data_IF_726441240076
#
_entry.id   IF_726441240076
#
_cell.length_a   1.000
_cell.length_b   1.000
_cell.length_c   1.000
_cell.angle_alpha   90.00
_cell.angle_beta   90.00
_cell.angle_gamma   90.00
#
_symmetry.space_group_name_H-M   'P 1'
#
loop_
_entity.id
_entity.type
_entity.pdbx_description
1 polymer ?
#
# COMPACT_ATOMS: atom_id res chain seq x y z
N UNK A 1 11.03 -9.78 27.99
CA UNK A 1 9.67 -8.18 27.84
C UNK A 1 9.10 -7.92 26.71
N UNK A 2 7.52 -8.09 26.60
CA UNK A 2 7.06 -7.64 25.37
C UNK A 2 6.77 -5.89 25.50
N UNK A 3 6.94 -5.21 24.61
CA UNK A 3 7.07 -3.63 24.82
C UNK A 3 5.93 -3.39 24.85
N UNK A 4 5.13 -2.40 25.88
CA UNK A 4 4.62 -1.80 25.94
C UNK A 4 4.26 -0.57 25.12
N UNK A 5 4.58 -0.01 23.85
CA UNK A 5 4.14 0.82 22.96
C UNK A 5 3.24 0.57 21.78
N UNK A 6 2.44 -0.47 21.72
CA UNK A 6 1.53 -0.89 20.71
C UNK A 6 0.26 0.39 21.79
N UNK A 7 0.14 1.12 21.43
CA UNK A 7 -1.27 1.89 21.66
C UNK A 7 -2.04 1.28 20.48
N UNK A 8 -2.50 0.04 20.78
CA UNK A 8 -3.67 -0.25 19.58
C UNK A 8 -4.99 0.94 19.64
N UNK A 9 -4.82 1.20 18.62
CA UNK A 9 -6.28 2.60 18.46
C UNK A 9 -7.21 1.78 18.53
N UNK A 10 -8.15 1.67 19.44
CA UNK A 10 -9.11 0.68 19.91
C UNK A 10 -10.65 1.33 19.15
N UNK A 11 -10.12 2.29 18.12
CA UNK A 11 -11.17 2.75 17.53
C UNK A 11 -11.11 2.37 15.25
N UNK A 12 -12.53 1.80 14.90
CA UNK A 12 -12.76 1.50 13.91
C UNK A 12 -12.63 3.04 13.10
N UNK A 13 -11.64 2.73 12.13
CA UNK A 13 -10.98 4.11 11.16
C UNK A 13 -12.71 3.62 9.71
N UNK A 14 -12.68 5.23 9.54
CA UNK A 14 -13.17 5.07 7.92
C UNK A 14 -12.76 4.25 7.13
N UNK A 15 -13.26 3.07 6.58
CA UNK A 15 -12.51 2.23 5.77
C UNK A 15 -13.71 2.22 4.63
N UNK A 16 -12.96 2.32 3.11
CA UNK A 16 -13.56 2.73 2.27
C UNK A 16 -13.00 1.31 0.89
N UNK A 17 -13.86 0.11 1.45
CA UNK A 17 -12.61 -0.78 0.73
C UNK A 17 -12.97 -1.06 -0.75
N UNK A 18 -13.68 -0.17 -1.48
CA UNK A 18 -14.82 -0.14 -2.52
C UNK A 18 -13.20 0.50 -3.22
N UNK A 19 -12.58 2.38 -2.67
CA UNK A 19 -11.61 2.58 -3.14
C UNK A 19 -10.34 1.66 -3.35
N UNK A 20 -10.51 1.09 -2.53
CA UNK A 20 -8.88 0.09 -2.07
C UNK A 20 -9.03 -1.21 -3.10
N UNK A 21 -10.27 -1.30 -3.92
CA UNK A 21 -10.26 -1.82 -4.98
C UNK A 21 -9.49 -1.01 -5.92
N UNK A 22 -10.29 0.39 -6.17
CA UNK A 22 -10.34 0.71 -7.10
C UNK A 22 -9.04 1.86 -7.77
N UNK A 23 -8.49 2.08 -6.74
CA UNK A 23 -7.10 2.70 -6.85
C UNK A 23 -6.04 2.47 -6.05
N UNK A 24 -5.87 1.28 -5.64
CA UNK A 24 -4.73 0.00 -4.92
C UNK A 24 -5.21 1.12 -3.70
N UNK A 25 -5.68 2.19 -2.73
CA UNK A 25 -5.49 2.80 -1.28
C UNK A 25 -6.66 3.23 -1.08
N UNK A 26 -7.07 3.06 0.25
CA UNK A 26 -7.72 3.75 1.01
C UNK A 26 -6.87 5.20 1.91
N UNK A 27 -7.74 6.56 1.15
CA UNK A 27 -7.47 8.07 1.37
C UNK A 27 -8.13 7.80 3.03
N UNK A 28 -8.88 7.56 3.62
CA UNK A 28 -9.55 7.50 4.91
C UNK A 28 -7.88 7.18 6.00
N UNK A 29 -6.68 6.53 5.63
CA UNK A 29 -6.18 5.88 6.31
C UNK A 29 -5.34 7.04 7.06
N UNK A 30 -5.17 8.34 6.01
CA UNK A 30 -4.34 9.34 6.51
C UNK A 30 -4.97 10.21 7.29
N UNK A 31 -6.19 10.53 6.48
CA UNK A 31 -7.41 11.54 6.38
C UNK A 31 -8.16 11.28 7.66
N UNK A 32 -8.16 10.67 8.30
CA UNK A 32 -9.22 10.01 9.36
C UNK A 32 -8.46 9.70 10.93
N UNK A 33 -7.43 11.03 10.76
CA UNK A 33 -6.77 11.26 12.10
C UNK A 33 -6.65 12.35 12.46
N UNK A 34 -6.43 13.10 13.61
CA UNK A 34 -6.22 14.31 13.64
C UNK A 34 -4.61 15.10 13.30
N UNK A 35 -5.10 15.90 12.51
CA UNK A 35 -4.17 16.50 11.29
C UNK A 35 -4.11 18.28 11.78
N UNK A 36 -4.56 18.66 12.71
CA UNK A 36 -4.73 20.04 13.25
C UNK A 36 -3.70 20.11 14.20
N UNK A 37 -3.95 19.16 15.52
CA UNK A 37 -2.95 18.93 16.64
C UNK A 37 -2.13 18.40 16.23
N UNK A 38 -1.77 17.51 15.55
CA UNK A 38 -0.18 16.57 14.95
C UNK A 38 0.05 17.28 13.36
N UNK A 39 0.96 18.44 13.53
CA UNK A 39 1.62 19.33 12.19
C UNK A 39 2.44 18.34 11.78
N UNK A 40 3.38 17.37 11.87
CA UNK A 40 4.35 16.27 11.11
C UNK A 40 2.84 15.28 10.02
N UNK A 41 1.84 14.65 11.15
CA UNK A 41 1.19 14.50 10.28
C UNK A 41 0.46 14.92 8.90
N UNK A 42 0.01 16.47 9.50
CA UNK A 42 -0.52 17.33 8.25
C UNK A 42 0.79 17.47 7.04
N UNK A 43 1.92 17.89 7.19
CA UNK A 43 3.06 17.57 6.41
C UNK A 43 3.09 16.38 5.50
N UNK A 44 2.68 15.26 6.41
CA UNK A 44 2.95 13.53 5.43
C UNK A 44 1.69 13.75 4.26
N UNK A 45 0.68 13.79 4.87
CA UNK A 45 -0.49 14.09 3.99
C UNK A 45 -0.71 15.14 2.93
N UNK A 46 0.07 16.33 3.27
CA UNK A 46 0.33 17.05 1.83
C UNK A 46 1.02 16.44 1.27
N UNK A 47 2.64 15.64 1.38
CA UNK A 47 3.67 14.89 0.85
C UNK A 47 2.95 13.78 -0.11
N UNK A 48 2.02 12.98 0.91
CA UNK A 48 1.08 12.07 -0.16
C UNK A 48 0.22 12.84 -1.12
N UNK A 49 -0.44 13.86 -1.17
CA UNK A 49 -1.18 14.46 -2.27
C UNK A 49 -0.37 15.17 -2.95
N UNK A 50 0.93 15.33 -3.28
CA UNK A 50 2.28 15.98 -3.70
C UNK A 50 2.64 14.77 -4.52
N UNK A 51 2.45 13.62 -4.05
CA UNK A 51 3.08 12.25 -4.85
C UNK A 51 1.89 11.43 -5.85
N UNK A 52 0.29 11.96 -5.53
CA UNK A 52 -0.52 11.64 -6.48
C UNK A 52 -0.58 12.04 -7.63
N UNK A 53 -0.67 10.92 -8.51
CA UNK A 53 -0.23 11.13 -10.24
C UNK A 53 -1.26 10.55 -11.40
N UNK A 54 -2.66 10.55 -10.83
CA UNK A 54 -3.67 10.45 -11.67
C UNK A 54 -4.51 10.95 -10.73
N UNK A 55 -5.46 11.98 -11.64
CA UNK A 55 -6.67 13.01 -11.79
C UNK A 55 -8.04 12.20 -10.91
N UNK A 56 -7.92 10.42 -11.09
CA UNK A 56 -9.31 9.63 -10.42
C UNK A 56 -8.47 9.47 -9.03
N UNK A 57 -7.06 9.41 -8.99
CA UNK A 57 -7.11 9.18 -7.40
C UNK A 57 -7.34 10.71 -6.79
N UNK A 58 -6.75 11.65 -7.46
CA UNK A 58 -6.97 13.03 -6.70
C UNK A 58 -8.21 13.43 -6.11
N UNK A 59 -9.73 12.77 -7.15
CA UNK A 59 -11.15 13.24 -6.88
C UNK A 59 -11.45 12.29 -5.82
N UNK A 60 -10.71 10.82 -5.97
CA UNK A 60 -11.14 9.93 -4.92
C UNK A 60 -10.67 10.46 -3.31
N UNK A 61 -9.76 10.66 -2.84
CA UNK A 61 -9.24 11.35 -1.95
C UNK A 61 -10.06 12.63 -1.24
N UNK A 62 -10.85 13.39 -2.48
CA UNK A 62 -11.75 14.69 -2.55
C UNK A 62 -12.89 13.91 -1.64
N UNK A 63 -13.26 12.88 -2.28
CA UNK A 63 -14.96 12.54 -2.12
C UNK A 63 -14.53 12.50 -0.82
N UNK A 64 -13.46 11.58 -0.32
CA UNK A 64 -13.13 10.93 1.28
C UNK A 64 -13.30 12.31 2.31
N UNK A 65 -12.47 13.02 2.05
CA UNK A 65 -12.64 14.23 2.84
C UNK A 65 -13.80 15.06 2.97
N UNK A 66 -14.38 15.00 1.77
CA UNK A 66 -15.83 15.34 2.34
C UNK A 66 -16.55 14.38 2.68
N UNK A 67 -16.60 13.14 2.63
CA UNK A 67 -17.30 12.31 3.30
C UNK A 67 -17.24 12.13 4.97
N UNK A 68 -15.51 12.44 5.32
CA UNK A 68 -15.17 12.43 6.83
C UNK A 68 -15.47 13.94 7.21
N UNK A 69 -16.25 14.89 6.42
CA UNK A 69 -17.00 16.33 7.30
C UNK A 69 -18.28 16.25 7.21
N UNK A 70 -18.93 15.15 6.19
CA UNK A 70 -20.55 15.23 6.09
C UNK A 70 -20.74 13.97 7.10
N UNK A 71 -19.87 12.92 7.80
CA UNK A 71 -20.59 11.40 8.36
C UNK A 71 -20.95 11.91 9.63
N UNK A 72 -22.38 11.08 10.20
CA UNK A 72 -22.44 10.74 11.27
C UNK A 72 -20.80 10.00 12.10
N UNK A 73 -19.87 9.66 11.92
CA UNK A 73 -18.82 9.28 11.94
C UNK A 73 -18.06 10.54 12.91
N UNK A 74 -18.30 11.78 12.14
CA UNK A 74 -18.03 13.21 13.14
C UNK A 74 -17.62 13.25 14.24
N UNK A 75 -18.85 12.98 14.99
CA UNK A 75 -19.01 12.96 16.38
C UNK A 75 -18.02 11.77 16.91
N UNK A 76 -18.10 11.22 16.49
CA UNK A 76 -16.77 9.88 17.17
C UNK A 76 -15.30 10.13 16.66
N UNK A 77 -14.83 10.89 15.52
CA UNK A 77 -13.94 11.31 14.77
C UNK A 77 -13.06 11.98 15.48
N UNK A 78 -11.78 11.86 15.44
CA UNK A 78 -10.77 12.69 15.70
C UNK A 78 -11.21 14.46 15.68
N UNK A 79 -11.34 14.39 14.45
CA UNK A 79 -12.01 15.76 14.18
C UNK A 79 -13.35 15.98 13.61
N UNK A 80 -14.34 16.39 14.86
CA UNK A 80 -15.56 17.14 14.55
C UNK A 80 -15.72 18.04 13.44
N UNK A 81 -15.48 18.30 12.25
CA UNK A 81 -15.41 19.07 11.13
C UNK A 81 -17.25 19.46 10.76
N UNK A 82 -17.43 20.44 10.53
CA UNK A 82 -18.99 20.81 10.05
C UNK A 82 -18.41 20.78 8.53
N UNK A 83 -17.54 21.34 7.89
CA UNK A 83 -16.59 21.59 6.45
C UNK A 83 -15.39 20.36 6.19
N UNK A 84 -15.48 20.14 5.24
CA UNK A 84 -13.60 19.95 4.50
C UNK A 84 -13.06 20.75 5.32
N UNK A 85 -11.38 20.56 5.23
CA UNK A 85 -10.34 21.21 5.97
C UNK A 85 -10.13 21.65 4.56
N UNK A 86 -10.28 23.21 4.47
CA UNK A 86 -9.88 23.74 3.30
C UNK A 86 -8.55 23.87 2.94
N UNK A 87 -7.56 23.66 3.79
CA UNK A 87 -6.24 23.96 3.38
C UNK A 87 -5.92 22.31 2.49
N UNK A 88 -6.49 21.34 2.91
CA UNK A 88 -6.73 19.72 2.01
C UNK A 88 -6.84 19.92 1.03
N UNK A 89 -8.43 20.47 0.88
CA UNK A 89 -8.82 20.81 -0.46
C UNK A 89 -8.56 21.43 -0.83
N UNK A 90 -8.26 22.54 -0.61
CA UNK A 90 -7.34 23.71 -2.14
C UNK A 90 -6.12 22.90 -2.06
N UNK A 91 -5.15 22.04 -1.72
CA UNK A 91 -4.15 21.37 -2.01
C UNK A 91 -4.12 20.24 -3.23
N UNK A 92 -5.47 19.26 -2.91
CA UNK A 92 -6.27 18.36 -3.77
C UNK A 92 -6.64 19.53 -4.93
N UNK A 93 -7.03 20.36 -5.11
CA UNK A 93 -7.59 21.30 -6.29
C UNK A 93 -6.53 21.83 -6.61
N UNK A 94 -5.05 22.47 -6.59
CA UNK A 94 -4.23 22.57 -6.93
C UNK A 94 -3.15 21.68 -7.82
N UNK A 95 -3.33 20.16 -6.89
CA UNK A 95 -2.66 18.61 -7.84
C UNK A 95 -3.63 18.60 -8.72
N UNK A 96 -5.54 18.22 -9.07
CA UNK A 96 -5.66 18.48 -10.29
C UNK A 96 -5.29 19.27 -11.48
N UNK A 97 -5.42 20.11 -10.64
CA UNK A 97 -4.98 21.49 -11.83
C UNK A 97 -3.69 21.41 -12.36
N UNK A 98 -2.64 21.31 -11.34
CA UNK A 98 -1.48 20.37 -11.99
C UNK A 98 -1.14 19.33 -13.24
N UNK A 99 -2.33 18.14 -12.80
CA UNK A 99 -2.27 16.71 -13.51
C UNK A 99 -3.17 17.59 -15.04
N UNK A 100 -4.08 18.54 -14.81
CA UNK A 100 -4.54 18.70 -15.64
C UNK A 100 -3.54 19.73 -16.90
N UNK A 101 -2.85 20.09 -16.28
CA UNK A 101 -1.95 21.24 -16.92
C UNK A 101 -0.18 20.35 -18.02
N UNK A 102 0.09 19.77 -17.04
CA UNK A 102 1.02 18.47 -17.51
C UNK A 102 0.90 17.22 -17.49
N UNK A 103 -0.24 16.68 -17.60
CA UNK A 103 -0.56 15.37 -17.72
C UNK A 103 -0.92 14.23 -16.63
N UNK A 104 -1.55 13.06 -16.39
CA UNK A 104 -1.26 12.11 -15.65
C UNK A 104 0.24 11.80 -15.82
N UNK A 105 1.10 10.92 -14.78
CA UNK A 105 1.92 9.55 -15.04
C UNK A 105 1.63 8.74 -15.80
N UNK A 106 1.91 8.10 -16.86
CA UNK A 106 1.33 6.66 -17.26
C UNK A 106 1.47 5.70 -16.26
N UNK A 107 0.78 4.46 -15.94
CA UNK A 107 1.00 3.05 -15.14
C UNK A 107 1.74 2.99 -14.92
N UNK A 108 2.64 3.11 -16.47
CA UNK A 108 4.07 2.19 -16.38
C UNK A 108 4.89 3.37 -17.19
N UNK A 109 5.85 3.50 -16.86
CA UNK A 109 7.13 4.34 -17.63
C UNK A 109 7.71 3.22 -18.04
N UNK A 110 7.65 3.49 -19.88
CA UNK A 110 8.26 3.02 -20.74
C UNK A 110 9.83 2.33 -20.56
N UNK A 111 10.40 3.28 -19.91
CA UNK A 111 11.82 3.30 -19.52
C UNK A 111 11.41 3.07 -17.46
N UNK A 112 12.76 2.37 -17.23
CA UNK A 112 12.68 2.01 -15.61
C UNK A 112 13.67 3.96 -15.48
N UNK A 113 13.60 3.78 -13.96
CA UNK A 113 14.28 5.15 -13.22
C UNK A 113 16.05 4.97 -14.18
N UNK A 114 16.35 4.77 -14.99
CA UNK A 114 17.58 4.23 -15.32
C UNK A 114 17.22 4.86 -16.77
N UNK A 115 18.60 5.85 -17.19
CA UNK A 115 18.80 6.55 -18.77
C UNK A 115 18.65 4.61 -19.44
N UNK A 116 17.53 5.17 -20.48
CA UNK A 116 17.96 4.17 -21.59
C UNK A 116 19.31 3.65 -21.65
N UNK A 117 19.88 2.66 -21.21
CA UNK A 117 20.77 2.20 -22.03
C UNK A 117 20.62 1.99 -23.51
N UNK A 118 21.81 1.82 -24.32
CA UNK A 118 21.92 1.83 -25.42
C UNK A 118 21.90 0.56 -26.21
N UNK A 119 21.44 -0.57 -25.29
CA UNK A 119 20.71 -1.68 -25.36
C UNK A 119 19.47 -1.82 -25.26
N UNK A 120 18.87 -0.50 -25.43
CA UNK A 120 17.26 -0.97 -25.35
C UNK A 120 16.96 0.19 -26.32
N UNK A 121 17.37 0.66 -27.02
CA UNK A 121 17.41 1.48 -28.13
C UNK A 121 16.31 1.01 -29.63
N UNK A 122 15.32 0.16 -29.01
CA UNK A 122 14.61 -0.47 -30.03
C UNK A 122 13.48 -0.98 -29.23
N UNK A 123 13.19 -0.11 -27.79
CA UNK A 123 11.64 -0.22 -27.13
C UNK A 123 10.32 0.96 -27.41
N UNK A 124 10.87 1.63 -28.41
CA UNK A 124 9.70 2.97 -28.58
C UNK A 124 8.24 2.67 -28.77
N UNK A 125 8.48 1.78 -29.43
CA UNK A 125 7.01 1.31 -30.05
C UNK A 125 6.52 0.02 -29.14
N UNK A 126 6.95 -0.51 -27.86
CA UNK A 126 6.19 -1.20 -27.08
C UNK A 126 5.41 -0.73 -26.46
N UNK A 127 3.97 -1.27 -26.85
CA UNK A 127 2.96 -1.15 -26.09
C UNK A 127 2.67 -1.49 -24.29
N UNK A 128 2.14 -0.78 -23.49
CA UNK A 128 1.42 -0.76 -22.08
C UNK A 128 0.88 -2.90 -22.25
N UNK A 129 0.90 -2.94 -23.05
CA UNK A 129 -0.24 -4.31 -23.13
C UNK A 129 1.31 -5.50 -23.89
N UNK A 130 1.85 -5.08 -24.61
CA UNK A 130 3.17 -6.13 -24.76
C UNK A 130 4.19 -6.27 -23.78
N UNK A 131 4.39 -5.27 -22.96
CA UNK A 131 5.13 -5.17 -21.64
C UNK A 131 4.20 -5.89 -20.64
N UNK A 132 3.30 -6.11 -20.52
CA UNK A 132 2.30 -6.75 -19.68
C UNK A 132 2.61 -8.61 -19.77
N UNK A 133 2.43 -8.72 -21.62
CA UNK A 133 2.52 -10.09 -22.27
C UNK A 133 3.89 -10.70 -21.30
N UNK A 134 5.10 -10.02 -21.90
CA UNK A 134 6.03 -9.83 -21.25
C UNK A 134 6.22 -10.71 -20.63
N UNK A 135 5.98 -10.01 -19.18
CA UNK A 135 6.34 -10.16 -17.93
C UNK A 135 4.99 -10.96 -16.98
N UNK A 136 3.94 -11.99 -17.75
CA UNK A 136 3.48 -12.90 -17.72
C UNK A 136 4.26 -14.25 -18.33
N UNK A 137 4.66 -14.01 -19.29
CA UNK A 137 5.72 -15.00 -20.00
C UNK A 137 7.07 -15.14 -18.89
N UNK A 138 7.51 -14.01 -18.51
CA UNK A 138 8.62 -14.41 -17.55
C UNK A 138 8.29 -15.16 -16.59
N UNK A 139 7.30 -14.06 -15.73
CA UNK A 139 6.35 -15.21 -14.55
C UNK A 139 6.04 -16.69 -14.61
N UNK A 140 5.53 -17.05 -15.75
CA UNK A 140 5.27 -18.47 -16.12
C UNK A 140 6.49 -19.18 -15.98
N UNK A 141 7.60 -18.48 -16.95
CA UNK A 141 9.12 -19.23 -16.91
C UNK A 141 9.51 -19.44 -15.16
N UNK A 142 9.02 -18.62 -14.36
CA UNK A 142 9.90 -18.43 -13.47
C UNK A 142 8.86 -19.87 -12.68
N UNK A 143 7.28 -20.05 -13.00
CA UNK A 143 6.99 -21.04 -12.49
C UNK A 143 7.17 -22.60 -13.02
N UNK A 144 7.75 -22.44 -14.22
CA UNK A 144 7.81 -23.43 -14.85
C UNK A 144 9.33 -24.40 -14.62
N UNK A 145 10.22 -23.33 -14.34
CA UNK A 145 11.66 -24.00 -13.79
C UNK A 145 11.55 -24.33 -11.95
N UNK A 146 10.33 -23.84 -11.30
CA UNK A 146 10.06 -24.10 -10.03
C UNK A 146 9.34 -25.53 -9.66
N UNK A 147 8.27 -25.82 -11.02
CA UNK A 147 7.29 -26.96 -11.36
C UNK A 147 8.51 -28.04 -11.41
N UNK A 148 9.74 -28.20 -12.28
CA UNK A 148 10.73 -28.93 -13.32
C UNK A 148 11.34 -29.40 -11.38
N UNK A 149 10.65 -30.68 -10.80
CA UNK A 149 11.37 -31.45 -9.42
C UNK A 149 10.87 -30.84 -8.34
N UNK A 150 9.67 -31.12 -7.73
CA UNK A 150 9.44 -31.15 -6.66
C UNK A 150 9.66 -31.84 -5.99
N UNK A 151 10.35 -31.83 -4.82
CA UNK A 151 10.72 -32.88 -4.02
C UNK A 151 9.84 -33.90 -3.43
N UNK A 152 10.01 -34.99 -3.76
CA UNK A 152 9.13 -36.08 -3.56
C UNK A 152 9.46 -36.29 -1.80
N UNK A 153 8.95 -35.58 -1.23
CA UNK A 153 8.77 -35.76 0.32
C UNK A 153 8.40 -37.00 0.76
N UNK A 154 8.01 -37.89 0.04
CA UNK A 154 7.64 -39.32 0.36
C UNK A 154 9.01 -40.03 0.71
N UNK A 155 10.04 -40.06 0.22
CA UNK A 155 10.80 -40.25 0.61
C UNK A 155 12.48 -39.54 1.57
N UNK A 156 11.48 -38.62 2.79
CA UNK A 156 12.26 -37.75 3.45
C UNK A 156 12.46 -39.19 4.72
N UNK A 157 13.61 -39.89 5.10
CA UNK A 157 14.06 -41.01 5.75
C UNK A 157 13.19 -40.81 7.48
N UNK A 158 12.85 -42.02 7.76
CA UNK A 158 12.35 -41.89 8.90
C UNK A 158 12.54 -41.64 10.51
N UNK A 159 14.24 -41.04 10.24
CA UNK A 159 14.82 -40.23 11.03
C UNK A 159 14.37 -38.76 11.18
N UNK A 160 13.53 -38.13 10.57
CA UNK A 160 13.69 -36.84 10.92
C UNK A 160 11.57 -36.81 11.31
N UNK A 161 11.39 -38.01 11.49
CA UNK A 161 9.92 -38.23 12.51
C UNK A 161 10.09 -38.09 13.62
N UNK A 162 11.28 -38.77 14.64
CA UNK A 162 11.47 -38.64 15.70
C UNK A 162 12.03 -37.46 16.32
N UNK A 163 12.61 -36.38 15.67
CA UNK A 163 13.16 -35.04 16.06
C UNK A 163 12.14 -33.82 16.40
N UNK A 164 10.44 -33.92 16.11
CA UNK A 164 9.66 -32.48 15.92
C UNK A 164 8.79 -33.04 17.46
N UNK A 165 8.78 -33.77 17.49
CA UNK A 165 7.52 -33.38 18.76
C UNK A 165 8.24 -34.29 20.18
N UNK A 166 8.75 -33.76 20.95
CA UNK A 166 9.28 -34.34 22.38
C UNK A 166 10.21 -34.29 22.66
N UNK A 167 10.98 -32.51 22.79
CA UNK A 167 12.25 -32.74 23.54
C UNK A 167 12.57 -30.86 24.07
N UNK A 168 11.47 -30.30 24.18
CA UNK A 168 11.54 -29.06 24.74
C UNK A 168 10.20 -28.89 26.11
N UNK A 169 10.62 -30.83 27.19
CA UNK A 169 9.96 -29.45 28.76
C UNK A 169 10.32 -31.34 29.94
N UNK A 170 10.13 -30.91 30.93
CA UNK A 170 10.48 -32.06 31.94
C UNK A 170 12.56 -31.65 31.79
N UNK A 171 13.32 -30.95 32.97
CA UNK A 171 13.37 -31.37 34.38
C UNK A 171 14.09 -30.12 35.10
N UNK A 172 14.35 -29.18 35.49
CA UNK A 172 14.59 -29.41 36.43
C UNK A 172 15.12 -28.61 37.61
N UNK A 173 14.36 -27.71 38.36
CA UNK A 173 15.26 -26.37 39.66
C UNK A 173 15.20 -27.20 40.76
N UNK A 174 16.13 -27.46 41.34
CA UNK A 174 16.51 -27.28 42.51
C UNK A 174 18.17 -26.96 42.74
N UNK A 175 18.50 -26.24 43.78
CA UNK A 175 19.38 -26.62 44.88
C UNK A 175 20.92 -25.04 44.40
N UNK A 176 20.26 -24.21 44.69
CA UNK A 176 20.90 -23.46 46.09
C UNK A 176 20.38 -21.92 47.02
#
# INVERSE_FOLDING_TARGET
MPSTTQAGDRRERLRCPRLEEDIGEDPARWLDQDLLSHPDRRKLVFSLIDGIDSIERVRAWRSIERKLANNRFAEKARNPLEKPRAKIMQRLDQREEWLELHGERPDRLPCGPRRPCECCDGEDEVTPADLRERDKAAAQRLVDTHQSGGVDTNETSPRTKTSTLGAFATDGGEDQ
#
